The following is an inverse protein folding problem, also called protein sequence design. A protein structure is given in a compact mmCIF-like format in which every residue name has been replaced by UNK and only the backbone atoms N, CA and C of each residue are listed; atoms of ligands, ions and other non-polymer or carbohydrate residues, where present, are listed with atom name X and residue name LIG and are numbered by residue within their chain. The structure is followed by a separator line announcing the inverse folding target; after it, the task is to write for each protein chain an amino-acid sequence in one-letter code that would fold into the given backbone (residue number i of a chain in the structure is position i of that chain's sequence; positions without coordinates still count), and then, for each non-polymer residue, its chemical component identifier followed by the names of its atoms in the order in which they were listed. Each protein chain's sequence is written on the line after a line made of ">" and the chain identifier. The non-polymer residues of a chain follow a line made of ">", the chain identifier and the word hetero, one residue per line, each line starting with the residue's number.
data_IF_275209564040
#
_entry.id   IF_275209564040
#
_cell.length_a   1.000
_cell.length_b   1.000
_cell.length_c   1.000
_cell.angle_alpha   90.00
_cell.angle_beta   90.00
_cell.angle_gamma   90.00
#
_symmetry.space_group_name_H-M   'P 1'
#
loop_
_entity.id
_entity.type
_entity.pdbx_description
1 polymer ?
#
# COMPACT_ATOMS: atom_id res chain seq x y z
N UNK A 1 10.48 9.25 -14.60
CA UNK A 1 10.07 9.16 -12.97
C UNK A 1 9.09 8.47 -12.98
N UNK A 2 8.60 7.43 -12.09
CA UNK A 2 7.33 6.39 -12.24
C UNK A 2 6.40 7.20 -11.39
N UNK A 3 4.95 7.61 -11.80
CA UNK A 3 4.19 8.21 -11.59
C UNK A 3 3.70 7.41 -10.58
N UNK A 4 2.90 7.95 -9.01
CA UNK A 4 2.50 7.27 -8.14
C UNK A 4 1.27 6.72 -8.26
N UNK A 5 0.45 6.87 -9.53
CA UNK A 5 -0.01 5.79 -9.36
C UNK A 5 -0.08 4.65 -9.69
N UNK A 6 0.65 4.51 -10.95
CA UNK A 6 1.65 3.84 -11.42
C UNK A 6 2.16 2.72 -10.23
N UNK A 7 2.27 2.97 -9.52
CA UNK A 7 3.21 2.54 -8.09
C UNK A 7 2.03 1.74 -7.18
N UNK A 8 1.18 2.82 -7.24
CA UNK A 8 -0.38 1.95 -6.15
C UNK A 8 -1.01 1.01 -6.88
N UNK A 9 -0.85 1.08 -8.34
CA UNK A 9 -1.68 -0.07 -9.16
C UNK A 9 -0.71 -0.96 -9.34
N UNK A 10 0.40 -1.17 -9.29
CA UNK A 10 0.65 -2.57 -9.08
C UNK A 10 0.69 -2.78 -7.66
N UNK A 11 1.06 -2.38 -6.71
CA UNK A 11 0.93 -2.93 -5.04
C UNK A 11 -0.66 -3.02 -5.02
N UNK A 12 -1.20 -2.84 -5.89
CA UNK A 12 -2.74 -2.61 -5.01
C UNK A 12 -3.38 -4.40 -5.96
N UNK A 13 -2.94 -4.17 -7.19
CA UNK A 13 -2.78 -5.95 -7.89
C UNK A 13 -2.08 -6.83 -7.51
N UNK A 14 -1.29 -6.59 -6.99
CA UNK A 14 -0.26 -7.35 -5.90
C UNK A 14 -1.22 -8.20 -4.39
N UNK A 15 -1.54 -7.12 -4.04
CA UNK A 15 -2.66 -7.37 -2.94
C UNK A 15 -3.71 -7.95 -2.79
N UNK A 16 -4.17 -7.92 -4.23
CA UNK A 16 -5.49 -8.49 -4.98
C UNK A 16 -4.49 -10.15 -4.92
N UNK A 17 -3.80 -10.13 -5.45
CA UNK A 17 -3.42 -11.73 -5.97
C UNK A 17 -2.88 -12.31 -4.80
N UNK A 18 -2.92 -11.77 -3.35
CA UNK A 18 -2.61 -12.23 -2.03
C UNK A 18 -3.86 -12.29 -1.45
N UNK A 19 -4.78 -12.14 -1.72
CA UNK A 19 -6.03 -11.83 -1.11
C UNK A 19 -6.04 -10.93 0.20
N UNK A 20 -5.23 -9.75 0.29
CA UNK A 20 -5.35 -9.10 1.12
C UNK A 20 -6.54 -7.95 1.08
N UNK A 21 -7.07 -7.42 1.43
CA UNK A 21 -8.24 -6.63 1.85
C UNK A 21 -7.99 -5.64 3.12
N UNK A 22 -7.95 -4.35 2.52
CA UNK A 22 -7.77 -2.87 3.72
C UNK A 22 -7.29 -1.53 2.60
N UNK A 23 -6.07 -1.38 3.66
CA UNK A 23 -6.48 0.53 3.46
C UNK A 23 -4.57 0.27 2.20
N UNK A 24 -4.09 0.41 1.73
CA UNK A 24 -3.15 0.79 1.01
C UNK A 24 -2.66 2.17 0.72
N UNK A 25 -1.77 3.17 1.80
CA UNK A 25 -1.10 4.01 1.61
C UNK A 25 0.23 3.90 1.06
N UNK A 26 0.17 5.32 0.02
CA UNK A 26 1.82 5.17 -0.84
C UNK A 26 1.91 6.86 -0.42
N UNK A 27 3.14 6.97 -0.01
CA UNK A 27 3.63 7.91 -0.09
C UNK A 27 4.92 8.08 -0.82
N UNK A 28 4.94 8.88 -1.94
CA UNK A 28 6.10 9.84 -2.54
C UNK A 28 6.94 10.92 -2.85
N UNK A 29 8.23 11.23 -3.06
CA UNK A 29 8.21 12.67 -3.12
C UNK A 29 7.55 13.44 -4.17
N UNK A 30 6.20 14.15 -3.81
CA UNK A 30 5.59 14.88 -4.78
C UNK A 30 4.44 14.58 -4.51
N UNK A 31 3.77 13.77 -3.67
CA UNK A 31 2.85 13.64 -3.38
C UNK A 31 2.31 11.86 -2.45
N UNK A 32 0.90 11.78 -1.62
CA UNK A 32 0.46 10.87 -1.01
C UNK A 32 -0.72 10.51 -1.83
N UNK A 33 -0.92 9.25 -1.74
CA UNK A 33 -2.25 8.22 -2.43
C UNK A 33 -2.56 7.64 -1.37
N UNK A 34 -3.80 7.23 -1.16
CA UNK A 34 -4.55 6.66 0.03
C UNK A 34 -5.48 5.52 -1.38
N UNK A 35 -5.64 4.35 -0.85
CA UNK A 35 -6.54 3.09 -1.94
C UNK A 35 -7.21 2.43 -0.90
N UNK A 36 -8.04 1.91 -1.07
CA UNK A 36 -9.18 0.86 -0.82
C UNK A 36 -8.91 -0.48 -1.35
N UNK A 37 -8.32 -1.39 -1.31
CA UNK A 37 -7.44 -2.73 -1.99
C UNK A 37 -8.53 -3.83 -0.80
N UNK A 38 -9.76 -4.11 -2.30
CA UNK A 38 -11.03 -5.22 -1.63
C UNK A 38 -12.33 -4.60 -1.23
N UNK A 39 -12.82 -5.89 -0.75
CA UNK A 39 -13.71 -5.38 -0.15
C UNK A 39 -13.33 -5.41 1.45
N UNK A 40 -14.08 -4.76 2.61
CA UNK A 40 -13.73 -4.36 4.18
C UNK A 40 -13.94 -5.60 4.61
N UNK A 41 -13.26 -6.55 5.40
CA UNK A 41 -13.59 -7.60 6.02
C UNK A 41 -13.24 -7.17 7.37
N UNK A 42 -13.30 -8.16 8.21
CA UNK A 42 -13.16 -7.51 9.65
C UNK A 42 -11.77 -7.52 10.14
N UNK A 43 -10.86 -8.79 9.37
CA UNK A 43 -9.54 -8.58 9.28
C UNK A 43 -8.83 -8.27 8.51
N UNK A 44 -8.75 -6.44 8.44
CA UNK A 44 -8.53 -5.77 7.13
C UNK A 44 -7.20 -5.34 7.63
N UNK A 45 -6.20 -5.23 6.64
CA UNK A 45 -4.80 -5.43 6.74
C UNK A 45 -4.42 -3.95 6.21
N UNK A 46 -3.73 -2.73 7.03
CA UNK A 46 -3.04 -1.68 6.75
C UNK A 46 -1.64 -1.86 6.15
N UNK A 47 -1.83 -1.34 4.41
CA UNK A 47 -0.36 -1.82 3.89
C UNK A 47 0.19 -0.22 3.84
N UNK A 48 1.28 0.09 4.24
CA UNK A 48 1.95 1.27 4.23
C UNK A 48 3.36 1.73 3.53
N UNK A 49 3.22 2.16 2.77
CA UNK A 49 4.29 2.24 1.40
C UNK A 49 5.25 3.18 1.09
N UNK A 50 6.10 3.97 1.54
CA UNK A 50 7.31 5.04 1.10
C UNK A 50 8.25 4.48 0.49
N UNK A 51 7.59 5.53 -0.84
CA UNK A 51 8.81 4.94 -1.42
C UNK A 51 9.80 6.53 -1.63
N UNK A 52 10.97 6.47 -1.02
CA UNK A 52 12.30 7.39 -1.31
C UNK A 52 13.61 7.10 -2.04
N UNK A 53 14.03 7.75 -2.19
CA UNK A 53 15.50 7.62 -2.55
C UNK A 53 16.36 5.85 -2.18
N UNK A 54 16.19 4.32 -3.65
CA UNK A 54 16.54 3.68 -3.08
C UNK A 54 17.24 2.97 -1.58
N UNK A 55 17.94 4.17 -0.94
CA UNK A 55 18.48 4.05 0.27
C UNK A 55 17.92 3.73 1.41
N UNK A 56 16.29 3.83 1.30
CA UNK A 56 15.49 3.79 2.84
C UNK A 56 14.06 3.67 2.05
N UNK A 57 13.97 2.33 1.26
CA UNK A 57 12.49 1.92 1.22
C UNK A 57 12.08 0.50 2.02
N UNK A 58 10.66 1.71 2.91
CA UNK A 58 10.96 0.63 4.41
C UNK A 58 9.15 -0.11 3.64
N UNK A 59 9.16 -1.16 4.24
CA UNK A 59 7.44 -1.63 4.02
C UNK A 59 7.06 -1.79 5.43
N UNK A 60 6.01 -0.91 5.90
CA UNK A 60 5.52 -1.22 6.83
C UNK A 60 4.36 -1.78 7.39
N UNK A 61 3.82 -3.35 7.26
CA UNK A 61 2.95 -4.08 7.46
C UNK A 61 2.28 -4.04 9.32
N UNK A 62 0.88 -3.39 9.42
CA UNK A 62 0.57 -3.51 11.09
C UNK A 62 -0.75 -4.64 11.03
N UNK A 63 -0.01 -5.99 11.28
CA UNK A 63 -1.37 -6.46 12.08
C UNK A 63 -2.25 -6.47 12.92
N UNK A 64 -3.12 -5.84 13.30
CA UNK A 64 -3.86 -5.68 14.40
C UNK A 64 -4.60 -6.71 14.81
N UNK A 65 -3.93 -7.49 15.72
CA UNK A 65 -5.11 -8.88 16.63
C UNK A 65 -5.75 -8.25 17.23
N UNK A 66 -7.18 -8.19 17.43
CA UNK A 66 -8.27 -8.40 18.19
C UNK A 66 -8.85 -9.25 19.15
#
# INVERSE_FOLDING_TARGET
>A
MADIKDVTAVIASALEEVSVTGTLDVSMEGGETVQSVGLATGDDVEVIVTVGPIERAAVVTRVSDR
#
